data_IF_769689794357
#
_entry.id   IF_769689794357
#
_cell.length_a   1.000
_cell.length_b   1.000
_cell.length_c   1.000
_cell.angle_alpha   90.00
_cell.angle_beta   90.00
_cell.angle_gamma   90.00
#
_symmetry.space_group_name_H-M   'P 1'
#
loop_
_entity.id
_entity.type
_entity.pdbx_description
1 polymer ?
#
# COMPACT_ATOMS: atom_id res chain seq x y z
N UNK A 1 -11.44 -2.45 -17.01
CA UNK A 1 -11.52 -3.39 -15.72
C UNK A 1 -11.40 -2.68 -14.90
N UNK A 2 -12.07 -3.32 -13.64
CA UNK A 2 -12.06 -2.58 -12.01
C UNK A 2 -10.72 -2.63 -11.42
N UNK A 3 -10.53 -1.81 -10.56
CA UNK A 3 -9.00 -1.57 -9.79
C UNK A 3 -9.20 -1.20 -8.90
N UNK A 4 -8.31 -1.76 -7.96
CA UNK A 4 -8.10 -1.22 -6.49
C UNK A 4 -7.18 -0.59 -6.49
N UNK A 5 -7.03 0.85 -5.77
CA UNK A 5 -6.07 1.39 -5.68
C UNK A 5 -5.81 1.51 -4.20
N UNK A 6 -4.74 1.99 -3.46
CA UNK A 6 -4.12 1.66 -1.87
C UNK A 6 -2.93 2.26 -1.85
N UNK A 7 -3.56 3.18 -0.64
CA UNK A 7 -2.50 4.31 -0.29
C UNK A 7 -1.70 3.89 1.12
N UNK A 8 -0.41 3.87 1.35
CA UNK A 8 0.17 3.67 2.75
C UNK A 8 0.98 4.86 3.10
N UNK A 9 0.91 5.16 4.59
CA UNK A 9 1.53 5.83 5.19
C UNK A 9 2.91 5.58 5.96
N UNK A 10 3.72 5.61 6.39
CA UNK A 10 5.38 5.19 6.54
C UNK A 10 5.03 5.19 8.52
N UNK A 11 5.47 4.53 8.82
CA UNK A 11 5.54 4.42 10.54
C UNK A 11 6.44 5.33 10.89
N UNK A 12 5.48 6.24 12.36
CA UNK A 12 6.80 7.45 12.76
C UNK A 12 6.60 6.79 14.62
N UNK A 13 7.62 7.35 15.13
CA UNK A 13 7.53 7.03 16.77
C UNK A 13 5.98 8.02 17.35
N UNK A 14 5.19 7.22 18.41
CA UNK A 14 3.93 7.70 18.91
C UNK A 14 5.13 9.14 19.51
N UNK A 15 4.31 10.44 19.38
CA UNK A 15 3.91 11.39 20.20
C UNK A 15 2.88 10.82 21.69
N UNK A 16 3.22 10.57 22.57
CA UNK A 16 3.03 10.10 23.19
C UNK A 16 3.89 9.86 24.74
N UNK A 17 3.37 10.48 25.60
CA UNK A 17 3.77 10.10 27.16
C UNK A 17 4.95 8.49 27.14
N UNK A 18 6.02 8.95 27.80
CA UNK A 18 7.36 8.10 27.79
C UNK A 18 6.96 6.74 28.53
N UNK A 19 5.95 6.63 29.56
CA UNK A 19 5.65 5.58 30.17
C UNK A 19 4.66 4.76 28.91
N UNK A 20 3.61 4.93 28.35
CA UNK A 20 2.95 4.82 27.21
C UNK A 20 3.63 4.01 25.87
N UNK A 21 4.66 4.36 25.54
CA UNK A 21 5.81 4.19 24.69
C UNK A 21 5.95 2.37 24.34
N UNK A 22 6.32 2.03 25.54
CA UNK A 22 6.18 0.47 25.47
C UNK A 22 4.71 0.06 25.03
N UNK A 23 3.49 0.39 25.16
CA UNK A 23 2.08 -0.06 24.50
C UNK A 23 2.04 0.12 23.23
N UNK A 24 2.84 1.26 22.45
CA UNK A 24 2.40 1.95 21.11
C UNK A 24 3.86 2.22 20.72
N UNK A 25 4.39 0.69 20.17
CA UNK A 25 5.84 0.75 19.60
C UNK A 25 5.81 1.34 17.98
N UNK A 26 4.58 1.63 17.36
CA UNK A 26 4.35 2.24 16.01
C UNK A 26 3.36 3.29 16.09
N UNK A 27 3.07 4.34 15.59
CA UNK A 27 2.41 4.86 14.99
C UNK A 27 2.03 5.14 13.86
N UNK A 28 1.28 5.67 13.48
CA UNK A 28 0.48 6.61 11.95
C UNK A 28 0.24 8.11 11.90
N UNK A 29 0.55 8.51 11.40
CA UNK A 29 0.32 9.91 11.38
C UNK A 29 -1.41 9.76 10.64
N UNK A 30 -1.48 11.36 10.50
CA UNK A 30 -2.29 11.53 9.05
C UNK A 30 -1.36 11.82 7.70
N UNK A 31 -2.38 11.37 6.86
CA UNK A 31 -1.94 11.26 4.73
C UNK A 31 -1.35 12.39 4.81
N UNK A 32 -0.47 12.61 4.40
CA UNK A 32 0.86 13.87 3.75
C UNK A 32 1.55 12.88 2.46
N UNK A 33 1.61 13.58 1.46
CA UNK A 33 2.34 13.27 0.49
C UNK A 33 3.98 12.99 0.78
N UNK A 34 4.20 13.72 2.28
CA UNK A 34 5.82 13.75 2.68
C UNK A 34 5.57 12.53 2.93
N UNK A 35 4.99 12.11 4.01
CA UNK A 35 4.47 10.96 4.68
C UNK A 35 4.21 9.69 4.09
N UNK A 36 4.09 9.44 3.19
CA UNK A 36 3.50 8.13 1.68
C UNK A 36 4.34 7.22 1.88
N UNK A 37 4.21 6.46 2.02
CA UNK A 37 4.77 4.74 1.68
C UNK A 37 4.97 5.15 0.06
N UNK A 38 6.06 5.25 -0.45
CA UNK A 38 6.40 4.98 -1.62
C UNK A 38 7.84 3.71 -1.59
N UNK A 39 7.58 2.69 -0.86
CA UNK A 39 8.55 1.60 -1.27
C UNK A 39 8.38 0.79 -2.45
N UNK A 40 9.48 0.54 -3.46
CA UNK A 40 8.97 0.23 -4.49
C UNK A 40 8.86 -1.25 -4.70
N UNK A 41 9.04 -1.90 -3.56
CA UNK A 41 8.92 -3.53 -3.92
C UNK A 41 8.74 -4.09 -2.22
N UNK A 42 7.39 -4.62 -1.99
CA UNK A 42 7.23 -5.38 -1.02
C UNK A 42 7.28 -7.00 -1.02
N UNK A 43 6.98 -7.66 -0.22
CA UNK A 43 6.72 -9.03 -0.72
C UNK A 43 5.13 -9.27 0.43
N UNK A 44 4.65 -9.91 0.05
CA UNK A 44 3.12 -10.16 0.84
C UNK A 44 3.08 -9.62 2.03
N UNK A 45 2.27 -9.61 3.27
CA UNK A 45 2.14 -8.80 4.40
C UNK A 45 3.31 -7.76 4.61
N UNK A 46 3.50 -6.92 3.59
CA UNK A 46 4.26 -5.71 3.50
C UNK A 46 5.39 -5.16 4.42
N UNK A 47 6.47 -6.63 3.04
CA UNK A 47 8.10 -6.88 3.75
C UNK A 47 8.59 -6.15 2.92
N UNK A 48 9.51 -5.44 2.81
CA UNK A 48 10.09 -4.47 2.30
C UNK A 48 11.40 -4.69 1.60
N UNK A 49 11.77 -5.05 0.50
CA UNK A 49 13.13 -6.12 -0.07
C UNK A 49 14.08 -4.87 -0.19
N UNK A 50 15.34 -5.14 0.34
CA UNK A 50 16.41 -4.40 0.45
C UNK A 50 16.98 -4.45 -1.22
N UNK A 51 17.97 -3.36 -1.82
CA UNK A 51 18.21 -3.37 -3.11
C UNK A 51 19.31 -4.62 -3.73
N UNK A 52 19.45 -5.16 -2.87
CA UNK A 52 20.72 -6.45 -3.17
C UNK A 52 20.06 -8.00 -4.18
N UNK A 53 18.98 -7.74 -4.50
CA UNK A 53 18.46 -8.84 -5.85
C UNK A 53 18.46 -8.22 -7.10
N UNK A 54 18.17 -9.54 -8.23
CA UNK A 54 18.18 -8.57 -9.21
C UNK A 54 16.68 -8.67 -10.00
N UNK A 55 16.35 -7.62 -10.67
CA UNK A 55 14.88 -7.27 -11.20
C UNK A 55 13.94 -7.97 -11.47
N UNK A 56 14.48 -9.87 -12.07
CA UNK A 56 13.64 -10.43 -12.22
C UNK A 56 13.65 -10.87 -11.25
N UNK A 57 13.91 -11.28 -10.49
CA UNK A 57 13.92 -12.29 -8.97
C UNK A 57 13.01 -10.91 -8.17
N UNK A 58 12.95 -10.09 -8.15
CA UNK A 58 12.31 -8.79 -7.42
C UNK A 58 10.52 -9.05 -7.92
N UNK A 59 10.64 -9.39 -9.10
CA UNK A 59 9.34 -9.23 -9.87
C UNK A 59 8.44 -10.82 -9.74
N UNK A 60 9.53 -11.35 -9.34
CA UNK A 60 8.78 -13.05 -8.66
C UNK A 60 8.30 -12.73 -7.45
N UNK A 61 9.28 -12.54 -6.32
CA UNK A 61 8.97 -12.38 -4.80
C UNK A 61 7.89 -10.92 -4.32
N UNK A 62 7.83 -9.90 -5.96
CA UNK A 62 7.15 -8.79 -5.05
C UNK A 62 5.99 -8.83 -6.12
N UNK A 63 4.40 -9.79 -5.57
CA UNK A 63 4.16 -9.75 -6.87
C UNK A 63 3.16 -8.05 -6.97
N UNK A 64 2.78 -7.80 -7.98
CA UNK A 64 2.46 -6.10 -9.19
C UNK A 64 1.38 -5.58 -7.51
N UNK A 65 0.38 -6.23 -6.97
CA UNK A 65 -0.25 -5.57 -5.30
C UNK A 65 0.56 -4.87 -4.56
N UNK A 66 1.72 -5.25 -4.41
CA UNK A 66 2.61 -4.97 -3.64
C UNK A 66 4.03 -3.78 -3.50
N UNK A 67 3.53 -3.90 -5.22
CA UNK A 67 4.88 -2.39 -5.66
C UNK A 67 4.23 -1.45 -5.81
N UNK A 68 4.82 -0.19 -5.28
CA UNK A 68 4.57 1.29 -5.61
C UNK A 68 4.33 1.59 -7.11
N UNK A 69 3.31 2.14 -7.74
CA UNK A 69 3.37 2.48 -9.03
C UNK A 69 3.18 3.80 -8.98
N UNK A 70 4.40 4.76 -9.32
CA UNK A 70 4.26 6.32 -9.61
C UNK A 70 3.09 6.18 -10.42
N UNK A 71 2.95 8.13 -10.27
CA UNK A 71 1.35 8.63 -11.06
C UNK A 71 2.07 8.69 -12.47
N UNK A 72 3.03 8.60 -12.79
CA UNK A 72 3.39 8.22 -14.65
C UNK A 72 3.25 7.45 -14.78
N UNK A 73 3.31 6.14 -14.17
CA UNK A 73 3.06 4.55 -14.48
C UNK A 73 1.80 4.31 -14.42
N UNK A 74 0.65 5.06 -13.66
CA UNK A 74 -0.95 4.58 -13.85
C UNK A 74 -1.46 5.94 -14.52
N UNK A 75 -2.46 6.09 -15.31
CA UNK A 75 -3.00 7.03 -15.82
C UNK A 75 -4.42 7.20 -14.97
N UNK A 76 -3.76 7.26 -13.11
CA UNK A 76 -4.52 7.44 -12.51
C UNK A 76 -3.93 8.84 -12.03
N UNK A 77 -5.21 9.54 -12.07
CA UNK A 77 -5.26 11.28 -11.55
C UNK A 77 -5.09 11.30 -10.22
N UNK A 78 -4.67 12.55 -9.99
CA UNK A 78 -4.94 12.64 -8.37
C UNK A 78 -6.37 12.61 -7.93
N UNK A 79 -6.50 12.78 -7.14
CA UNK A 79 -8.42 12.71 -6.52
C UNK A 79 -8.13 14.11 -5.09
N UNK A 80 -9.06 14.92 -4.80
CA UNK A 80 -9.06 15.32 -3.84
C UNK A 80 -10.57 14.64 -3.51
N UNK A 81 -9.76 14.31 -1.75
CA UNK A 81 -10.75 13.75 -0.68
C UNK A 81 -11.24 14.45 0.17
N UNK A 82 -11.90 14.02 1.11
CA UNK A 82 -12.57 15.03 2.22
C UNK A 82 -11.57 15.45 3.64
N UNK A 83 -10.20 14.80 3.29
CA UNK A 83 -9.34 15.44 4.56
C UNK A 83 -8.33 15.78 3.65
N UNK A 84 -7.69 15.58 2.83
CA UNK A 84 -6.26 15.17 1.61
C UNK A 84 -6.70 15.30 0.68
N UNK A 85 -5.08 15.75 -0.23
CA UNK A 85 -5.09 15.51 -1.80
C UNK A 85 -4.50 14.45 -1.85
N UNK A 86 -5.02 13.23 -2.43
CA UNK A 86 -4.09 11.51 -2.97
C UNK A 86 -3.68 12.11 -4.19
N UNK A 87 -2.59 11.76 -3.97
CA UNK A 87 -1.78 11.45 -5.95
C UNK A 87 -2.16 10.46 -6.57
N UNK A 88 -1.53 10.67 -7.66
CA UNK A 88 -2.23 9.39 -8.59
C UNK A 88 -1.66 8.50 -8.37
N UNK A 89 -0.43 7.88 -7.41
CA UNK A 89 0.36 6.73 -7.10
C UNK A 89 -0.38 5.95 -6.01
N UNK A 90 0.28 4.53 -5.88
CA UNK A 90 0.12 3.84 -4.94
C UNK A 90 0.17 2.71 -5.47
N UNK A 91 -0.29 1.55 -4.59
CA UNK A 91 -0.64 -0.11 -4.59
C UNK A 91 -1.92 -0.19 -5.23
N UNK A 92 -1.71 -0.93 -6.21
CA UNK A 92 -2.50 -1.17 -7.28
C UNK A 92 -3.04 -2.63 -7.71
N UNK A 93 -4.14 -2.88 -7.72
CA UNK A 93 -4.28 -4.57 -7.52
C UNK A 93 -5.62 -4.14 -8.69
N UNK A 94 -5.01 -4.85 -10.23
CA UNK A 94 -6.37 -5.27 -11.01
C UNK A 94 -7.49 -6.58 -10.99
N UNK A 95 -8.87 -6.26 -10.90
CA UNK A 95 -9.61 -7.30 -10.14
C UNK A 95 -9.89 -7.85 -11.92
N UNK A 96 -9.57 -7.88 -12.74
CA UNK A 96 -9.92 -9.01 -14.23
C UNK A 96 -11.39 -8.41 -14.52
N UNK A 97 -12.13 -8.57 -15.55
CA UNK A 97 -13.07 -8.19 -16.29
C UNK A 97 -14.58 -9.30 -15.53
N UNK A 98 -13.84 -10.03 -14.82
CA UNK A 98 -15.45 -11.12 -14.06
C UNK A 98 -15.59 -11.11 -13.15
N UNK A 99 -16.31 -10.77 -12.71
CA UNK A 99 -17.25 -10.81 -11.56
C UNK A 99 -16.48 -11.67 -10.43
N UNK A 100 -17.04 -12.80 -10.99
CA UNK A 100 -16.08 -14.46 -9.88
C UNK A 100 -14.69 -14.15 -9.83
N UNK A 101 -14.35 -13.76 -10.77
CA UNK A 101 -12.39 -13.25 -10.31
C UNK A 101 -12.09 -12.33 -9.33
N UNK A 102 -12.91 -11.39 -10.11
CA UNK A 102 -12.78 -10.09 -9.18
C UNK A 102 -13.26 -10.26 -7.08
N UNK A 103 -13.93 -11.20 -7.19
CA UNK A 103 -14.58 -11.44 -6.09
C UNK A 103 -13.56 -12.36 -5.52
N UNK A 104 -12.55 -13.49 -6.00
CA UNK A 104 -11.63 -14.43 -5.80
C UNK A 104 -10.61 -13.29 -5.34
N UNK A 105 -10.21 -12.94 -6.23
CA UNK A 105 -8.98 -11.31 -5.85
C UNK A 105 -9.08 -10.58 -4.58
N UNK A 106 -9.94 -10.65 -4.68
CA UNK A 106 -10.74 -9.19 -3.62
C UNK A 106 -10.38 -9.92 -2.09
N UNK A 107 -11.11 -11.54 -2.06
CA UNK A 107 -10.90 -12.09 -0.85
C UNK A 107 -9.38 -12.73 -0.46
N UNK A 108 -8.97 -12.81 -1.76
CA UNK A 108 -7.54 -12.98 -1.42
C UNK A 108 -6.11 -12.21 -0.77
N UNK A 109 -7.00 -10.85 -1.08
CA UNK A 109 -5.94 -9.34 -0.70
C UNK A 109 -6.56 -9.75 0.85
N UNK A 110 -7.70 -9.57 1.02
CA UNK A 110 -8.22 -9.47 2.08
C UNK A 110 -7.65 -10.48 3.11
N UNK A 111 -8.39 -11.75 2.93
CA UNK A 111 -7.78 -12.95 4.02
C UNK A 111 -6.55 -13.08 3.90
N UNK A 112 -5.90 -13.37 3.08
CA UNK A 112 -4.74 -14.52 2.65
C UNK A 112 -3.13 -13.71 2.85
N UNK A 113 -3.61 -12.22 2.13
CA UNK A 113 -2.31 -11.56 2.34
C UNK A 113 -2.01 -10.54 2.65
N UNK A 114 -2.56 -9.82 4.03
CA UNK A 114 -3.03 -9.02 4.30
C UNK A 114 -2.81 -7.57 3.87
N UNK A 115 -3.29 -7.55 2.41
CA UNK A 115 -2.90 -5.69 2.03
C UNK A 115 -3.99 -5.04 1.92
N UNK A 116 -5.08 -5.53 2.95
CA UNK A 116 -6.08 -4.02 3.29
C UNK A 116 -5.52 -3.82 5.01
N UNK A 117 -4.26 -4.11 5.49
CA UNK A 117 -3.95 -4.39 7.19
C UNK A 117 -3.74 -2.95 6.94
N UNK A 118 -3.52 -2.78 8.88
CA UNK A 118 -3.79 -1.37 9.38
C UNK A 118 -2.67 -0.72 8.89
N UNK A 119 -3.23 0.92 8.98
CA UNK A 119 -2.97 1.68 8.17
C UNK A 119 -2.70 1.65 6.56
N UNK A 120 -3.54 1.30 5.94
CA UNK A 120 -4.49 1.22 4.62
C UNK A 120 -5.42 2.45 4.65
N UNK A 121 -5.03 3.65 3.17
CA UNK A 121 -6.09 4.52 2.86
C UNK A 121 -6.57 3.57 1.58
N UNK A 122 -7.89 3.19 1.35
CA UNK A 122 -8.41 2.70 0.19
C UNK A 122 -9.47 4.01 -0.26
N UNK A 123 -9.49 4.03 -1.81
CA UNK A 123 -10.13 4.95 -2.24
C UNK A 123 -10.53 4.48 -3.88
#
# INVERSE_FOLDING_TARGET
MPRLRQLRVKPEPCNVLDYMKPAFPVCYGAYSEKYEDKTPYNKPGWIPVKNSTKKDELIQLCPKPWRYQNPGETDAVPKWGQFSFYPGGGYVADLGYEGKIGLMITEMLQKITGWTGNHALLY
#
